data_IF_445999485005
#
_entry.id   IF_445999485005
#
_cell.length_a   1.000
_cell.length_b   1.000
_cell.length_c   1.000
_cell.angle_alpha   90.00
_cell.angle_beta   90.00
_cell.angle_gamma   90.00
#
_symmetry.space_group_name_H-M   'P 1'
#
loop_
_entity.id
_entity.type
_entity.pdbx_description
1 polymer ?
#
# COMPACT_ATOMS: atom_id res chain seq x y z
N UNK A 1 8.20 4.15 -5.18
CA UNK A 1 7.05 5.06 -4.47
C UNK A 1 8.05 5.71 -3.13
N UNK A 2 8.60 7.04 -3.32
CA UNK A 2 8.83 7.47 -1.78
C UNK A 2 7.98 8.23 -1.32
N UNK A 3 7.37 7.17 -0.43
CA UNK A 3 6.62 7.58 0.64
C UNK A 3 7.17 8.34 1.51
N UNK A 4 7.26 9.73 1.14
CA UNK A 4 7.68 11.19 1.88
C UNK A 4 6.54 11.25 2.63
N UNK A 5 7.33 11.94 3.94
CA UNK A 5 6.47 11.99 5.59
C UNK A 5 5.36 13.09 5.24
N UNK A 6 4.62 13.27 4.89
CA UNK A 6 3.85 14.08 3.84
C UNK A 6 2.52 14.36 3.65
N UNK A 7 2.10 14.45 5.55
CA UNK A 7 0.87 15.24 5.83
C UNK A 7 1.13 16.38 6.01
N UNK A 8 0.93 17.23 5.53
CA UNK A 8 0.84 18.59 5.21
C UNK A 8 -0.66 19.29 6.51
N UNK A 9 -0.27 18.72 7.63
CA UNK A 9 -1.73 18.74 8.81
C UNK A 9 -0.74 18.72 9.97
N UNK A 10 -2.24 19.30 11.08
CA UNK A 10 -1.92 19.21 12.67
C UNK A 10 -3.05 18.76 12.83
N UNK A 11 -2.85 17.77 13.95
CA UNK A 11 -4.18 17.01 14.71
C UNK A 11 -4.82 16.66 13.32
N UNK A 12 -5.94 15.48 14.42
CA UNK A 12 -6.83 14.46 13.15
C UNK A 12 -7.86 15.28 12.79
N UNK A 13 -8.32 16.75 13.38
CA UNK A 13 -9.09 17.62 12.78
C UNK A 13 -8.70 19.05 12.91
N UNK A 14 -9.01 19.82 12.37
CA UNK A 14 -8.00 21.47 12.39
C UNK A 14 -7.88 22.03 13.51
N UNK A 15 -6.66 21.99 14.20
CA UNK A 15 -6.49 23.14 15.43
C UNK A 15 -7.28 24.46 15.08
N UNK A 16 -7.60 24.52 14.15
CA UNK A 16 -8.25 26.09 14.44
C UNK A 16 -9.26 25.79 14.65
N UNK A 17 -10.18 24.54 14.60
CA UNK A 17 -11.87 24.54 14.59
C UNK A 17 -11.97 23.91 16.26
N UNK A 18 -11.11 22.69 16.76
CA UNK A 18 -11.10 21.90 17.33
C UNK A 18 -9.58 21.62 18.08
N UNK A 19 -9.33 21.84 19.51
CA UNK A 19 -8.43 21.40 20.12
C UNK A 19 -7.91 20.32 20.36
N UNK A 20 -7.42 19.03 19.42
CA UNK A 20 -7.05 17.64 19.72
C UNK A 20 -6.03 17.73 20.52
N UNK A 21 -5.12 18.58 21.05
CA UNK A 21 -4.24 18.46 21.83
C UNK A 21 -4.95 18.80 23.14
N UNK A 22 -5.92 18.88 23.57
CA UNK A 22 -6.07 19.36 24.95
C UNK A 22 -6.73 18.13 26.15
N UNK A 23 -5.79 16.96 25.64
CA UNK A 23 -6.31 15.44 26.15
C UNK A 23 -5.40 14.76 26.06
N UNK A 24 -3.92 15.36 25.28
CA UNK A 24 -2.49 15.10 25.16
C UNK A 24 -1.66 15.38 26.37
N UNK A 25 -0.85 13.96 26.46
CA UNK A 25 0.21 14.49 27.65
C UNK A 25 0.91 15.86 27.20
N UNK A 26 0.92 16.41 26.13
CA UNK A 26 1.36 17.99 25.81
C UNK A 26 1.34 18.81 26.27
N UNK A 27 -0.66 18.75 26.88
CA UNK A 27 -1.01 19.89 26.96
C UNK A 27 -0.68 20.04 28.69
N UNK A 28 -0.40 19.30 29.28
CA UNK A 28 0.29 19.93 30.67
C UNK A 28 1.44 20.41 30.52
N UNK A 29 2.21 20.27 29.27
CA UNK A 29 3.66 21.79 29.39
C UNK A 29 3.53 22.06 27.99
N UNK A 30 2.43 22.52 27.23
CA UNK A 30 2.14 23.24 26.50
C UNK A 30 2.55 24.65 26.49
N UNK A 31 2.21 25.77 28.19
CA UNK A 31 2.07 26.69 27.68
C UNK A 31 1.35 27.86 27.18
N UNK A 32 1.65 28.73 26.47
CA UNK A 32 0.87 29.39 25.42
C UNK A 32 1.44 28.81 24.24
N UNK A 33 1.47 27.64 24.12
CA UNK A 33 1.25 26.94 22.74
C UNK A 33 0.31 26.53 22.12
N UNK A 34 -0.32 27.01 21.26
CA UNK A 34 -1.68 26.42 20.36
C UNK A 34 -1.61 25.12 19.95
N UNK A 35 0.09 24.50 19.56
CA UNK A 35 0.23 23.57 18.67
C UNK A 35 1.49 23.32 19.32
N UNK A 36 2.00 21.62 18.82
CA UNK A 36 2.92 21.13 19.02
C UNK A 36 3.83 21.67 18.12
N UNK A 37 5.12 21.56 18.49
CA UNK A 37 6.43 21.78 17.51
C UNK A 37 6.62 21.11 16.30
N UNK A 38 6.00 20.15 16.08
CA UNK A 38 5.62 19.30 15.13
C UNK A 38 4.74 19.35 13.70
N UNK A 39 3.86 20.15 14.54
CA UNK A 39 2.96 20.65 13.48
C UNK A 39 3.42 22.13 12.65
N UNK A 40 5.02 22.43 12.60
CA UNK A 40 5.33 23.54 12.10
C UNK A 40 5.84 23.02 10.89
N UNK A 41 6.07 24.20 9.88
CA UNK A 41 6.45 23.49 8.77
C UNK A 41 8.10 23.16 8.75
N UNK A 42 8.50 22.41 7.92
CA UNK A 42 9.82 21.95 8.03
C UNK A 42 10.39 21.19 9.52
N UNK A 43 9.34 21.40 9.99
CA UNK A 43 9.62 20.34 11.11
C UNK A 43 9.87 18.67 10.76
N UNK A 44 10.93 18.14 11.18
CA UNK A 44 10.83 16.54 11.43
C UNK A 44 11.14 16.11 12.70
N UNK A 45 11.11 14.89 13.05
CA UNK A 45 10.96 14.08 14.66
C UNK A 45 11.64 14.70 15.19
N UNK A 46 13.47 15.56 15.09
CA UNK A 46 14.25 16.51 15.93
C UNK A 46 14.12 17.43 15.83
N UNK A 47 13.60 18.38 14.94
CA UNK A 47 13.19 19.89 14.74
C UNK A 47 12.05 20.13 15.61
N UNK A 48 10.95 19.46 15.52
CA UNK A 48 9.81 19.18 16.00
C UNK A 48 9.81 20.24 17.94
N UNK A 49 10.79 19.05 18.23
CA UNK A 49 11.33 19.60 19.52
C UNK A 49 11.96 21.13 19.75
N UNK A 50 12.66 21.13 18.56
CA UNK A 50 13.51 22.30 18.60
C UNK A 50 12.50 23.60 18.58
N UNK A 51 11.35 23.38 17.79
CA UNK A 51 10.58 24.50 17.21
C UNK A 51 9.70 24.82 18.38
N UNK A 52 9.18 23.89 19.78
CA UNK A 52 8.57 24.17 20.78
C UNK A 52 9.15 25.57 21.44
N UNK A 53 7.94 26.47 21.52
CA UNK A 53 7.47 27.84 22.06
C UNK A 53 8.07 28.54 20.91
N UNK A 54 8.39 28.34 19.58
CA UNK A 54 8.65 29.20 18.87
C UNK A 54 7.02 29.87 18.17
N UNK A 55 7.76 31.25 17.61
CA UNK A 55 6.42 31.88 16.75
C UNK A 55 5.15 30.57 15.77
N UNK A 56 5.71 29.60 15.46
CA UNK A 56 4.75 28.66 15.03
C UNK A 56 3.57 27.94 15.64
N UNK A 57 4.16 27.72 16.84
CA UNK A 57 3.59 27.09 17.98
C UNK A 57 2.51 27.95 18.74
N UNK A 58 3.10 29.56 19.00
CA UNK A 58 2.39 30.33 19.67
C UNK A 58 1.40 31.10 18.82
N UNK A 59 1.87 31.48 17.48
CA UNK A 59 1.18 32.47 16.45
C UNK A 59 1.06 31.80 15.36
N UNK A 60 0.11 30.26 15.07
CA UNK A 60 0.29 29.93 14.00
C UNK A 60 -0.54 30.29 13.25
N UNK A 61 0.73 30.01 11.69
CA UNK A 61 -0.13 30.46 10.71
C UNK A 61 -0.29 29.65 9.14
N UNK A 62 -1.11 29.88 8.05
CA UNK A 62 -0.84 29.08 6.89
C UNK A 62 0.89 28.87 6.31
N UNK A 63 1.26 30.16 6.62
CA UNK A 63 2.93 30.06 6.34
C UNK A 63 3.56 29.30 6.79
N UNK A 64 3.41 28.89 8.01
CA UNK A 64 4.67 28.52 9.01
C UNK A 64 4.63 27.60 10.15
N UNK A 65 2.66 26.91 9.84
CA UNK A 65 2.08 25.92 10.57
C UNK A 65 1.20 24.92 9.55
N UNK A 66 0.29 24.02 9.50
CA UNK A 66 0.04 23.14 9.53
C UNK A 66 -1.43 23.32 10.10
N UNK A 67 -1.69 24.11 11.04
CA UNK A 67 -3.00 24.97 12.23
C UNK A 67 -3.58 24.89 11.73
N UNK A 68 -4.22 24.91 9.83
CA UNK A 68 -5.39 24.63 9.21
C UNK A 68 -5.79 23.82 8.89
N UNK A 69 -5.33 22.69 8.81
CA UNK A 69 -5.65 21.46 8.10
C UNK A 69 -5.15 20.33 8.98
N UNK A 70 -6.73 19.57 8.72
CA UNK A 70 -6.39 18.23 9.81
C UNK A 70 -5.74 17.23 9.29
N UNK A 71 -5.19 15.94 9.78
CA UNK A 71 -4.74 14.97 8.81
C UNK A 71 -5.82 13.92 8.61
N UNK A 72 -7.27 14.07 9.53
CA UNK A 72 -7.83 13.14 8.58
C UNK A 72 -8.13 13.73 7.42
N UNK A 73 -8.80 15.02 7.20
CA UNK A 73 -9.05 15.38 5.54
C UNK A 73 -7.82 15.63 4.75
N UNK A 74 -6.62 15.69 4.96
CA UNK A 74 -5.38 15.25 4.25
C UNK A 74 -5.36 13.81 3.81
N UNK A 75 -5.70 13.05 4.81
CA UNK A 75 -5.69 11.67 4.42
C UNK A 75 -6.60 11.05 3.05
N UNK A 76 -8.11 11.75 3.46
CA UNK A 76 -9.36 11.43 3.04
C UNK A 76 -8.69 11.62 1.32
N UNK A 77 -8.32 13.19 1.24
CA UNK A 77 -8.00 13.68 -0.11
C UNK A 77 -6.90 13.10 -0.65
N UNK A 78 -5.91 12.85 0.08
CA UNK A 78 -4.71 12.40 -0.79
C UNK A 78 -5.49 10.78 -1.30
N UNK A 79 -5.94 9.62 -0.51
CA UNK A 79 -6.47 8.56 -0.72
C UNK A 79 -7.51 8.51 -2.40
N UNK A 80 -8.16 10.03 -2.07
CA UNK A 80 -9.22 10.03 -3.24
C UNK A 80 -8.56 10.37 -4.53
N UNK A 81 -7.49 11.54 -4.19
CA UNK A 81 -6.20 11.23 -5.58
C UNK A 81 -6.01 10.11 -5.93
N UNK A 82 -5.56 9.29 -5.03
CA UNK A 82 -4.14 8.14 -5.76
C UNK A 82 -5.51 7.02 -5.59
N UNK A 83 -6.35 6.68 -5.56
CA UNK A 83 -7.50 6.44 -6.16
C UNK A 83 -7.74 5.63 -7.40
N UNK A 84 -7.99 6.20 -8.41
CA UNK A 84 -8.18 6.56 -9.90
C UNK A 84 -6.78 5.39 -10.24
N UNK A 85 -5.26 5.88 -9.65
CA UNK A 85 -4.27 5.30 -10.15
C UNK A 85 -4.09 3.86 -9.22
N UNK A 86 -4.85 3.64 -8.73
CA UNK A 86 -5.00 2.38 -7.63
C UNK A 86 -6.25 1.45 -8.36
N UNK A 87 -7.47 1.83 -8.70
CA UNK A 87 -8.27 1.54 -9.20
C UNK A 87 -7.84 0.82 -10.67
N UNK A 88 -7.66 1.61 -11.68
CA UNK A 88 -7.16 1.39 -13.08
C UNK A 88 -5.43 0.23 -12.99
N UNK A 89 -4.50 0.56 -11.82
CA UNK A 89 -3.57 -0.30 -11.63
C UNK A 89 -4.13 -2.13 -11.31
N UNK A 90 -5.16 -1.97 -10.60
CA UNK A 90 -6.00 -2.89 -9.82
C UNK A 90 -6.55 -3.85 -11.22
N UNK A 91 -6.97 -3.40 -12.10
CA UNK A 91 -7.81 -4.09 -13.37
C UNK A 91 -6.77 -4.45 -14.53
N UNK A 92 -5.78 -3.91 -14.30
CA UNK A 92 -4.50 -5.12 -15.32
C UNK A 92 -3.80 -5.41 -14.86
N UNK A 93 -3.46 -5.41 -13.44
CA UNK A 93 -3.26 -6.91 -12.42
C UNK A 93 -4.28 -8.11 -12.64
N UNK A 94 -5.94 -7.74 -12.18
CA UNK A 94 -6.29 -8.83 -12.61
C UNK A 94 -6.09 -9.31 -14.19
N UNK A 95 -6.30 -8.78 -15.04
CA UNK A 95 -6.28 -8.93 -16.59
C UNK A 95 -4.79 -10.03 -16.66
N UNK A 96 -3.74 -9.50 -16.37
CA UNK A 96 -2.51 -10.90 -16.33
C UNK A 96 -2.73 -11.56 -15.74
N UNK A 97 -3.27 -11.35 -14.07
CA UNK A 97 -4.25 -13.01 -13.44
C UNK A 97 -4.42 -14.02 -14.39
N UNK A 98 -5.47 -13.26 -15.18
CA UNK A 98 -6.23 -14.27 -15.74
C UNK A 98 -5.95 -14.69 -17.01
N UNK A 99 -4.58 -14.07 -17.52
CA UNK A 99 -3.87 -15.01 -18.56
C UNK A 99 -3.36 -15.83 -17.72
N UNK A 100 -2.55 -15.63 -16.92
CA UNK A 100 -2.02 -16.92 -16.20
C UNK A 100 -2.34 -17.98 -16.05
N UNK A 101 -3.74 -18.07 -15.46
CA UNK A 101 -4.78 -18.95 -14.97
C UNK A 101 -5.02 -19.53 -16.26
N UNK A 102 -5.64 -18.89 -17.31
CA UNK A 102 -5.72 -19.60 -18.78
C UNK A 102 -4.58 -20.27 -19.41
N UNK A 103 -3.42 -19.45 -19.31
CA UNK A 103 -2.15 -20.34 -20.12
C UNK A 103 -1.53 -21.46 -19.07
N UNK A 104 -1.84 -21.57 -17.63
CA UNK A 104 -1.54 -22.47 -16.83
C UNK A 104 -2.24 -23.51 -17.07
N UNK A 105 -3.76 -23.61 -17.55
CA UNK A 105 -4.81 -24.74 -18.19
C UNK A 105 -4.47 -25.31 -19.36
N UNK A 106 -3.97 -24.71 -20.14
CA UNK A 106 -3.52 -24.63 -21.78
C UNK A 106 -2.60 -25.86 -21.25
N UNK A 107 -1.86 -25.40 -20.74
CA UNK A 107 -0.23 -25.96 -20.59
C UNK A 107 -0.63 -27.61 -19.85
N UNK A 108 -1.26 -27.05 -19.08
CA UNK A 108 -1.30 -28.88 -17.87
C UNK A 108 -2.20 -29.66 -18.89
N UNK A 109 -3.07 -29.02 -19.56
CA UNK A 109 -3.89 -30.17 -21.39
C UNK A 109 -2.51 -30.19 -21.79
N UNK A 110 -1.80 -29.57 -22.25
CA UNK A 110 -0.64 -30.65 -23.08
C UNK A 110 -0.05 -31.00 -22.79
N UNK A 111 0.70 -31.33 -21.91
CA UNK A 111 1.33 -32.37 -20.88
C UNK A 111 0.56 -33.77 -20.40
N UNK A 112 -0.79 -33.34 -20.15
CA UNK A 112 -1.69 -34.80 -19.91
C UNK A 112 -1.78 -35.14 -20.97
N UNK A 113 -1.76 -34.85 -22.29
CA UNK A 113 -2.25 -35.85 -23.27
C UNK A 113 -0.54 -36.10 -24.02
N UNK A 114 0.53 -35.66 -23.53
CA UNK A 114 1.74 -35.97 -23.75
C UNK A 114 2.26 -37.09 -23.25
N UNK A 115 1.72 -37.19 -21.46
CA UNK A 115 1.98 -38.04 -21.05
C UNK A 115 1.13 -39.59 -21.27
N UNK A 116 -0.37 -38.79 -22.01
CA UNK A 116 -1.19 -40.27 -22.29
C UNK A 116 -0.68 -40.85 -23.63
N UNK A 117 -0.43 -40.01 -24.70
CA UNK A 117 0.46 -40.43 -25.96
C UNK A 117 1.98 -41.54 -25.19
N UNK A 118 2.59 -41.09 -24.69
CA UNK A 118 3.97 -42.07 -23.95
C UNK A 118 3.64 -42.89 -23.42
N UNK A 119 2.60 -43.23 -22.15
CA UNK A 119 1.98 -44.35 -22.00
C UNK A 119 1.24 -44.94 -22.72
N UNK A 120 0.54 -44.52 -23.65
CA UNK A 120 -0.56 -45.78 -24.63
C UNK A 120 0.73 -46.39 -25.56
N UNK A 121 1.96 -45.69 -25.75
CA UNK A 121 2.76 -46.06 -26.57
C UNK A 121 4.02 -47.30 -25.58
N UNK A 122 4.22 -47.10 -24.70
CA UNK A 122 4.90 -48.33 -23.69
C UNK A 122 3.85 -49.03 -23.67
N UNK A 123 2.90 -49.19 -23.32
CA UNK A 123 1.62 -50.67 -23.50
C UNK A 123 1.75 -51.40 -24.64
N UNK A 124 1.69 -50.41 -25.70
CA UNK A 124 1.49 -51.38 -27.19
C UNK A 124 3.06 -52.01 -27.06
N UNK A 125 3.88 -51.15 -27.16
CA UNK A 125 5.79 -51.90 -27.21
C UNK A 125 5.06 -53.09 -26.34
N UNK A 126 4.56 -52.80 -24.79
CA UNK A 126 4.98 -54.25 -23.89
C UNK A 126 4.00 -55.43 -24.46
N UNK A 127 2.90 -54.99 -24.99
CA UNK A 127 2.41 -55.94 -25.91
C UNK A 127 2.65 -56.35 -26.87
N UNK A 128 3.64 -56.05 -27.71
CA UNK A 128 4.09 -56.45 -28.69
C UNK A 128 5.28 -57.61 -28.44
N UNK A 129 6.27 -57.10 -27.22
CA UNK A 129 7.07 -57.86 -26.46
C UNK A 129 6.71 -59.01 -26.47
N UNK A 130 5.39 -59.31 -25.83
CA UNK A 130 4.72 -60.82 -24.97
C UNK A 130 4.69 -61.36 -26.09
N UNK A 131 3.91 -60.56 -26.87
CA UNK A 131 3.32 -61.74 -28.19
C UNK A 131 4.39 -62.20 -29.16
N UNK A 132 5.49 -61.77 -29.55
CA UNK A 132 6.80 -62.11 -29.93
C UNK A 132 7.10 -63.26 -28.87
N UNK A 133 6.95 -63.53 -27.68
CA UNK A 133 7.84 -64.57 -26.79
C UNK A 133 6.78 -65.35 -27.05
N UNK A 134 5.55 -65.41 -27.29
CA UNK A 134 4.67 -66.74 -26.92
C UNK A 134 4.39 -67.25 -28.25
N UNK A 135 5.03 -66.64 -28.99
CA UNK A 135 5.29 -67.59 -30.50
C UNK A 135 6.59 -68.12 -31.18
N UNK A 136 7.24 -67.80 -30.36
CA UNK A 136 9.31 -68.71 -30.26
C UNK A 136 9.04 -69.91 -29.14
#
# INVERSE_FOLDING_TARGET
MEVKEEFECCGVNRQSEIDDFSLSVWNSTRGSQLIPGYCCKGADYISGILLAGKECTTNPTSLNSYFFEGCYTAIEEAIEEYSSIFVTGSIVVLAVEMTAVIASFCMCRQISADLEHSNNKRKNDNKRWIKHKDNA
#
